data_IF_583879800915
#
_entry.id   IF_583879800915
#
_cell.length_a   1.000
_cell.length_b   1.000
_cell.length_c   1.000
_cell.angle_alpha   90.00
_cell.angle_beta   90.00
_cell.angle_gamma   90.00
#
_symmetry.space_group_name_H-M   'P 1'
#
loop_
_entity.id
_entity.type
_entity.pdbx_description
1 polymer ?
#
# COMPACT_ATOMS: atom_id res chain seq x y z
N UNK A 1 10.20 -22.98 -6.71
CA UNK A 1 9.34 -22.59 -6.01
C UNK A 1 8.66 -21.15 -6.83
N UNK A 2 7.68 -21.26 -7.28
CA UNK A 2 7.42 -19.81 -7.95
C UNK A 2 6.92 -18.66 -7.05
N UNK A 3 7.49 -17.75 -6.77
CA UNK A 3 7.40 -16.85 -5.95
C UNK A 3 6.54 -15.54 -6.62
N UNK A 4 5.43 -14.76 -6.06
CA UNK A 4 4.65 -13.57 -6.92
C UNK A 4 4.15 -12.71 -5.84
N UNK A 5 3.63 -11.81 -6.21
CA UNK A 5 2.65 -10.94 -5.87
C UNK A 5 2.00 -10.66 -6.53
N UNK A 6 0.62 -9.54 -5.97
CA UNK A 6 -0.32 -8.98 -6.88
C UNK A 6 -0.08 -7.70 -5.94
N UNK A 7 -0.51 -6.61 -7.56
CA UNK A 7 0.12 -5.25 -7.37
C UNK A 7 -1.51 -4.87 -7.19
N UNK A 8 -2.10 -4.15 -6.34
CA UNK A 8 -3.55 -3.01 -6.18
C UNK A 8 -2.93 -1.87 -6.12
N UNK A 9 -3.56 -0.69 -7.02
CA UNK A 9 -2.92 0.55 -7.03
C UNK A 9 -3.90 1.32 -7.05
N UNK A 10 -3.73 2.92 -6.89
CA UNK A 10 -4.86 4.11 -6.97
C UNK A 10 -6.17 3.71 -6.63
N UNK A 11 -6.30 3.30 -5.41
CA UNK A 11 -7.69 2.86 -4.63
C UNK A 11 -8.53 4.15 -4.31
N UNK A 12 -7.72 5.57 -4.32
CA UNK A 12 -8.34 6.55 -3.88
C UNK A 12 -10.15 6.26 -3.13
N UNK A 13 -9.98 5.64 -1.65
CA UNK A 13 -10.70 5.22 -0.61
C UNK A 13 -11.26 6.46 0.05
N UNK A 14 -12.67 7.37 -0.17
CA UNK A 14 -12.83 8.38 0.52
C UNK A 14 -13.71 7.72 1.42
N UNK A 15 -14.46 8.68 2.18
CA UNK A 15 -15.04 8.52 3.51
C UNK A 15 -16.24 7.55 3.04
N UNK A 16 -16.85 6.38 3.83
CA UNK A 16 -18.38 5.71 3.59
C UNK A 16 -19.46 6.44 2.98
N UNK A 17 -20.15 6.43 2.19
CA UNK A 17 -21.35 7.02 1.12
C UNK A 17 -20.30 7.96 0.77
N UNK A 18 -19.47 7.98 0.74
CA UNK A 18 -19.11 9.37 -0.19
C UNK A 18 -18.56 8.76 -1.77
N UNK A 19 -18.47 9.51 -2.81
CA UNK A 19 -18.09 8.92 -3.97
C UNK A 19 -16.51 10.52 -4.55
N UNK A 20 -15.46 9.74 -5.26
CA UNK A 20 -14.52 10.03 -5.76
C UNK A 20 -15.06 11.21 -7.25
N UNK A 21 -14.58 12.43 -6.60
CA UNK A 21 -15.35 13.24 -7.92
C UNK A 21 -17.19 13.44 -7.84
N UNK A 22 -17.63 13.02 -7.06
CA UNK A 22 -19.20 12.78 -7.03
C UNK A 22 -20.11 11.44 -7.79
N UNK A 23 -18.38 10.78 -8.49
CA UNK A 23 -19.58 9.96 -9.68
C UNK A 23 -18.61 8.16 -9.44
N UNK A 24 -17.28 8.45 -8.71
CA UNK A 24 -16.83 6.91 -8.87
C UNK A 24 -16.58 6.55 -7.22
N UNK A 25 -17.38 5.00 -7.18
CA UNK A 25 -17.64 4.64 -6.05
C UNK A 25 -16.27 3.35 -6.57
N UNK A 26 -15.19 4.42 -5.45
CA UNK A 26 -13.98 3.74 -5.53
C UNK A 26 -14.03 2.48 -4.34
N UNK A 27 -14.42 2.35 -3.24
CA UNK A 27 -14.61 1.37 -2.24
C UNK A 27 -15.53 0.12 -3.09
N UNK A 28 -16.82 -0.12 -3.25
CA UNK A 28 -17.11 -0.86 -4.75
C UNK A 28 -16.23 -1.09 -5.14
N UNK A 29 -15.83 -0.62 -6.14
CA UNK A 29 -14.25 -1.68 -6.69
C UNK A 29 -13.09 -2.35 -6.41
N UNK A 30 -13.10 -1.40 -4.83
CA UNK A 30 -11.81 -2.48 -4.41
C UNK A 30 -12.66 -3.61 -3.82
N UNK A 31 -13.45 -3.40 -3.27
CA UNK A 31 -14.00 -4.84 -2.86
C UNK A 31 -14.42 -6.16 -3.78
N UNK A 32 -15.01 -5.77 -4.96
CA UNK A 32 -15.09 -6.63 -5.87
C UNK A 32 -13.34 -7.04 -6.50
N UNK A 33 -12.36 -6.07 -6.36
CA UNK A 33 -11.08 -6.78 -6.68
C UNK A 33 -10.50 -7.85 -5.51
N UNK A 34 -10.96 -7.55 -3.89
CA UNK A 34 -10.71 -8.29 -2.47
C UNK A 34 -11.30 -9.52 -2.86
N UNK A 35 -12.66 -9.32 -3.62
CA UNK A 35 -13.85 -10.63 -3.45
C UNK A 35 -12.84 -11.29 -4.91
N UNK A 36 -12.03 -10.52 -6.03
CA UNK A 36 -12.15 -11.27 -7.04
C UNK A 36 -10.77 -12.18 -6.89
N UNK A 37 -9.60 -11.34 -6.10
CA UNK A 37 -8.43 -11.84 -5.61
C UNK A 37 -8.74 -13.33 -4.80
N UNK A 38 -10.02 -13.52 -3.57
CA UNK A 38 -10.12 -14.26 -2.78
C UNK A 38 -10.60 -15.66 -3.76
N UNK A 39 -11.53 -15.45 -4.31
CA UNK A 39 -11.65 -16.37 -5.25
C UNK A 39 -10.85 -16.87 -6.01
N UNK A 40 -9.88 -16.29 -6.73
CA UNK A 40 -8.97 -16.98 -7.69
C UNK A 40 -7.67 -17.28 -6.88
N UNK A 41 -7.24 -17.02 -5.95
CA UNK A 41 -5.93 -17.41 -4.98
C UNK A 41 -6.13 -18.71 -5.08
N UNK A 42 -7.08 -19.81 -4.74
CA UNK A 42 -6.62 -21.03 -5.03
C UNK A 42 -6.00 -21.69 -6.42
N UNK A 43 -6.49 -21.17 -7.22
CA UNK A 43 -5.93 -21.34 -8.88
C UNK A 43 -4.34 -20.58 -8.85
N UNK A 44 -3.71 -19.87 -8.09
CA UNK A 44 -3.09 -18.78 -8.16
C UNK A 44 -1.91 -20.00 -7.63
N UNK A 45 -0.93 -20.65 -7.89
CA UNK A 45 0.69 -21.07 -7.52
C UNK A 45 1.27 -20.01 -6.59
N UNK A 46 1.73 -19.85 -5.66
CA UNK A 46 3.12 -19.27 -5.25
C UNK A 46 2.50 -17.69 -5.29
N UNK A 47 1.75 -17.39 -5.07
CA UNK A 47 1.25 -15.85 -4.81
C UNK A 47 1.73 -16.00 -3.21
N UNK A 48 2.47 -14.76 -2.34
CA UNK A 48 2.92 -14.89 -0.91
C UNK A 48 2.32 -13.72 -0.72
N UNK A 49 1.92 -12.20 -1.19
CA UNK A 49 1.25 -11.24 -0.77
C UNK A 49 1.05 -10.25 -2.10
N UNK A 50 -0.41 -9.51 -1.29
CA UNK A 50 -0.50 -8.42 -1.96
C UNK A 50 0.48 -7.28 -1.26
N UNK A 51 0.91 -6.13 -2.76
CA UNK A 51 1.60 -4.85 -2.49
C UNK A 51 0.59 -3.77 -3.08
N UNK A 52 0.60 -2.91 -2.12
CA UNK A 52 -0.57 -1.45 -2.68
C UNK A 52 0.36 -0.91 -2.53
N UNK A 53 0.77 -0.14 -4.17
CA UNK A 53 1.72 0.95 -4.36
C UNK A 53 0.98 2.20 -4.91
N UNK A 54 0.52 3.17 -3.61
CA UNK A 54 0.21 4.19 -3.58
C UNK A 54 -1.28 4.48 -3.90
N UNK A 55 -1.95 5.99 -3.55
CA UNK A 55 -2.67 6.60 -3.26
C UNK A 55 -3.88 5.50 -3.06
N UNK A 56 -3.77 5.24 -1.85
CA UNK A 56 -4.90 4.25 -0.42
C UNK A 56 -5.92 4.90 -0.73
N UNK A 57 -6.25 6.08 -0.60
CA UNK A 57 -7.05 7.19 0.27
C UNK A 57 -7.21 8.77 -0.84
N UNK A 58 -8.06 9.28 -0.76
CA UNK A 58 -8.33 9.97 -1.57
C UNK A 58 -7.90 11.24 -1.38
N UNK A 59 -7.92 11.80 0.06
CA UNK A 59 -7.03 12.91 0.87
C UNK A 59 -6.24 12.67 2.11
N UNK A 60 -5.94 10.93 2.10
CA UNK A 60 -5.12 11.12 3.79
C UNK A 60 -5.40 11.08 4.78
N UNK A 61 -7.13 11.00 4.89
CA UNK A 61 -7.66 11.31 6.30
C UNK A 61 -8.02 10.01 7.05
N UNK A 62 -7.89 10.14 8.16
CA UNK A 62 -7.65 8.64 9.00
C UNK A 62 -9.24 7.69 9.42
N UNK A 63 -10.44 8.63 8.50
CA UNK A 63 -11.91 8.05 8.59
C UNK A 63 -11.92 7.37 7.05
N UNK A 64 -11.04 8.04 5.91
CA UNK A 64 -10.07 7.24 4.73
C UNK A 64 -9.47 5.92 5.28
N UNK A 65 -8.48 6.07 5.75
CA UNK A 65 -7.55 4.88 5.85
C UNK A 65 -8.60 3.84 6.82
N UNK A 66 -9.04 4.09 8.01
CA UNK A 66 -10.09 3.24 8.68
C UNK A 66 -11.12 2.50 7.64
N UNK A 67 -11.55 3.03 6.41
CA UNK A 67 -12.89 3.15 5.41
C UNK A 67 -12.06 1.49 4.30
N UNK A 68 -10.26 2.22 4.44
CA UNK A 68 -9.75 1.38 3.04
C UNK A 68 -9.17 -0.02 3.87
N UNK A 69 -9.10 -0.34 5.68
CA UNK A 69 -8.89 -1.21 6.24
C UNK A 69 -10.14 -2.11 6.27
N UNK A 70 -11.19 -1.51 6.64
CA UNK A 70 -12.55 -1.99 6.58
C UNK A 70 -12.44 -3.33 5.49
N UNK A 71 -12.10 -2.58 4.13
CA UNK A 71 -12.14 -3.47 2.91
C UNK A 71 -10.89 -4.78 2.63
N UNK A 72 -9.61 -4.09 2.60
CA UNK A 72 -8.37 -5.05 2.73
C UNK A 72 -8.45 -5.92 4.14
N UNK A 73 -9.17 -5.82 4.79
CA UNK A 73 -9.24 -6.83 5.75
C UNK A 73 -9.99 -8.21 5.35
N UNK A 74 -10.93 -7.69 4.41
CA UNK A 74 -11.26 -9.21 3.79
C UNK A 74 -10.53 -9.78 2.49
N UNK A 75 -9.26 -9.27 2.58
CA UNK A 75 -8.25 -10.00 1.80
C UNK A 75 -7.53 -11.26 2.59
N UNK A 76 -7.65 -12.06 2.15
CA UNK A 76 -7.54 -13.74 2.28
C UNK A 76 -5.38 -13.85 1.83
N UNK A 77 -5.00 -12.86 1.67
CA UNK A 77 -3.80 -12.64 1.97
C UNK A 77 -3.16 -11.36 2.59
N UNK A 78 -1.91 -11.50 3.30
CA UNK A 78 -1.17 -10.33 3.78
C UNK A 78 -0.66 -9.90 2.80
N UNK A 79 -0.68 -8.25 3.09
CA UNK A 79 -0.39 -7.35 2.45
C UNK A 79 0.25 -5.92 2.82
N UNK A 80 1.21 -5.15 1.93
CA UNK A 80 2.02 -4.57 2.40
C UNK A 80 1.24 -2.85 1.76
N UNK A 81 2.36 -2.02 1.75
CA UNK A 81 1.67 -0.95 1.59
C UNK A 81 3.04 0.20 1.74
N UNK A 82 2.52 1.29 0.37
CA UNK A 82 3.62 2.62 0.43
C UNK A 82 3.12 3.85 -0.01
N UNK A 83 3.10 5.03 0.54
CA UNK A 83 2.24 5.91 0.38
C UNK A 83 2.44 6.93 -1.54
N UNK A 84 1.07 7.18 -1.85
CA UNK A 84 1.65 8.73 -2.65
C UNK A 84 1.10 9.63 -2.32
N UNK A 85 1.15 10.96 -3.57
CA UNK A 85 0.50 12.06 -3.18
C UNK A 85 -0.52 12.13 -2.39
N UNK A 86 -1.54 11.49 -2.75
CA UNK A 86 -2.90 11.58 -2.31
C UNK A 86 -2.89 10.69 -0.78
N UNK A 87 -1.80 10.20 -0.13
CA UNK A 87 -1.95 9.60 0.95
C UNK A 87 -0.78 11.21 2.25
N UNK A 88 -0.98 10.51 3.66
CA UNK A 88 -0.38 11.41 4.44
C UNK A 88 -0.04 10.42 5.48
N UNK A 89 1.24 10.53 5.65
CA UNK A 89 2.29 9.86 6.45
C UNK A 89 1.81 9.84 7.90
N UNK A 90 1.43 10.91 8.88
CA UNK A 90 0.81 10.74 10.26
C UNK A 90 -0.51 9.61 9.92
N UNK A 91 -1.65 10.60 9.48
CA UNK A 91 -2.69 9.48 9.54
C UNK A 91 -2.38 7.86 9.71
N UNK A 92 -1.68 7.72 8.42
CA UNK A 92 -1.14 6.17 7.58
C UNK A 92 -0.34 5.49 8.61
N UNK A 93 0.74 6.17 9.33
CA UNK A 93 0.98 5.15 10.83
C UNK A 93 0.38 5.49 11.57
N UNK A 94 -0.80 5.70 12.10
CA UNK A 94 -1.42 5.51 13.14
C UNK A 94 -2.44 4.63 12.80
N UNK A 95 -2.93 4.63 11.54
CA UNK A 95 -3.96 3.47 10.96
C UNK A 95 -3.23 2.24 11.32
N UNK A 96 -2.03 1.98 10.35
CA UNK A 96 -1.40 0.76 10.22
C UNK A 96 -0.20 0.56 11.50
N UNK A 97 -1.09 1.14 12.94
CA UNK A 97 0.60 1.15 13.90
C UNK A 97 0.90 0.07 14.25
N UNK A 98 0.37 -1.31 13.72
CA UNK A 98 0.25 -2.38 14.18
C UNK A 98 0.72 -3.89 13.08
N UNK A 99 0.88 -2.80 12.08
CA UNK A 99 1.39 -3.99 10.97
C UNK A 99 3.25 -3.68 10.89
N UNK A 100 3.73 -4.45 10.86
CA UNK A 100 5.43 -4.54 10.83
C UNK A 100 5.77 -4.47 10.08
N UNK A 101 5.61 -3.78 9.57
CA UNK A 101 6.36 -3.22 7.60
C UNK A 101 6.17 -1.62 7.95
N UNK A 102 5.30 -0.91 9.19
CA UNK A 102 5.15 0.35 8.81
C UNK A 102 6.30 1.12 9.98
N UNK A 103 6.99 2.16 9.73
CA UNK A 103 8.07 2.45 10.47
C UNK A 103 7.34 3.00 11.22
N UNK A 104 8.13 3.37 12.86
CA UNK A 104 7.66 4.61 13.94
C UNK A 104 7.85 5.75 13.62
N UNK A 105 8.70 6.53 12.63
CA UNK A 105 9.14 7.44 12.14
C UNK A 105 9.51 7.28 10.71
N UNK A 106 9.90 8.57 9.92
CA UNK A 106 10.51 8.82 8.84
C UNK A 106 9.66 8.31 7.49
N UNK A 107 10.02 8.05 6.21
CA UNK A 107 9.83 7.63 5.33
C UNK A 107 9.10 6.27 5.69
N UNK A 108 7.79 6.12 4.79
CA UNK A 108 7.59 4.45 4.96
C UNK A 108 8.54 3.73 3.76
N UNK A 109 9.52 3.50 4.02
CA UNK A 109 10.21 2.26 3.23
C UNK A 109 10.50 0.97 3.43
N UNK A 110 10.42 -0.27 3.08
CA UNK A 110 10.61 -1.65 3.63
C UNK A 110 11.06 -2.39 2.13
N UNK A 111 11.37 -3.47 2.89
CA UNK A 111 11.89 -4.50 1.98
C UNK A 111 11.28 -5.68 2.17
N UNK A 112 10.70 -6.45 1.00
CA UNK A 112 10.24 -8.36 1.52
C UNK A 112 11.00 -9.03 0.57
N UNK A 113 11.74 -9.73 1.39
CA UNK A 113 12.21 -11.05 0.77
C UNK A 113 11.39 -11.84 0.10
N UNK A 114 11.51 -12.44 -0.99
CA UNK A 114 10.55 -13.52 -1.24
C UNK A 114 11.41 -14.47 -1.77
N UNK A 115 12.83 -14.94 -1.54
CA UNK A 115 13.70 -15.80 -1.53
C UNK A 115 14.32 -15.85 -3.33
N UNK A 116 13.77 -15.76 -3.79
CA UNK A 116 14.28 -15.86 -5.69
C UNK A 116 14.30 -14.15 -5.92
N UNK A 117 13.46 -13.36 -5.42
CA UNK A 117 13.60 -11.95 -5.48
C UNK A 117 13.54 -11.21 -4.23
N UNK A 118 13.88 -10.09 -4.47
CA UNK A 118 13.57 -9.06 -3.21
C UNK A 118 12.74 -7.77 -3.43
N UNK A 119 11.99 -7.32 -2.68
CA UNK A 119 10.93 -5.83 -3.72
C UNK A 119 11.15 -5.02 -2.54
N UNK A 120 11.75 -3.49 -3.01
CA UNK A 120 12.09 -2.52 -2.02
C UNK A 120 10.81 -1.83 -2.05
N UNK A 121 10.57 -1.54 -1.27
CA UNK A 121 9.29 -0.28 -1.47
C UNK A 121 9.92 1.02 -0.60
N UNK A 122 10.18 1.68 -1.77
CA UNK A 122 10.36 3.52 -1.53
C UNK A 122 9.81 4.79 -1.57
N UNK A 123 9.42 5.08 -0.26
CA UNK A 123 8.43 6.48 -0.37
C UNK A 123 8.83 7.09 -0.64
N UNK A 124 8.50 7.91 -1.99
CA UNK A 124 9.05 9.22 -2.51
C UNK A 124 7.85 10.23 -2.07
N UNK A 125 6.75 9.98 -1.44
CA UNK A 125 5.98 11.18 -1.26
C UNK A 125 6.50 12.48 -0.71
N UNK A 126 6.14 13.38 -0.89
CA UNK A 126 5.88 14.92 -0.92
C UNK A 126 4.99 15.59 -0.52
N UNK A 127 4.63 15.53 0.63
CA UNK A 127 3.46 16.22 1.61
C UNK A 127 2.84 17.23 0.81
N UNK A 128 1.41 17.37 0.34
CA UNK A 128 0.98 18.50 -0.48
C UNK A 128 1.55 19.04 -1.88
N UNK A 129 2.30 18.06 -2.05
CA UNK A 129 2.55 18.21 -3.78
C UNK A 129 2.18 16.87 -4.56
N UNK A 130 2.06 17.14 -5.98
CA UNK A 130 1.33 16.33 -6.84
C UNK A 130 2.51 15.36 -7.43
N UNK A 131 4.17 15.92 -7.31
CA UNK A 131 4.82 14.83 -7.53
C UNK A 131 5.88 14.31 -6.65
N UNK A 132 6.61 13.04 -6.74
CA UNK A 132 7.50 12.49 -5.44
C UNK A 132 8.85 12.87 -5.81
N UNK A 133 9.40 12.61 -4.34
CA UNK A 133 11.14 12.87 -4.32
C UNK A 133 10.99 11.54 -3.84
N UNK A 134 12.65 10.99 -4.11
CA UNK A 134 13.43 10.71 -3.42
C UNK A 134 14.57 11.31 -2.83
N UNK A 135 14.65 11.44 -0.90
CA UNK A 135 15.14 12.24 -0.51
C UNK A 135 16.46 11.81 0.02
N UNK A 136 17.26 11.93 0.84
CA UNK A 136 18.71 11.53 1.20
C UNK A 136 18.85 10.08 1.92
N UNK A 137 17.85 10.11 2.91
CA UNK A 137 17.49 9.39 3.63
C UNK A 137 16.57 7.98 2.64
N UNK A 138 16.07 8.41 2.02
CA UNK A 138 15.11 7.60 0.76
C UNK A 138 16.38 7.09 -0.19
N UNK A 139 17.32 7.47 -0.49
CA UNK A 139 18.78 7.13 -1.22
C UNK A 139 19.84 6.18 -0.55
N UNK A 140 20.02 6.87 0.92
CA UNK A 140 20.87 5.71 1.61
C UNK A 140 19.87 4.66 1.77
N UNK A 141 18.83 4.68 2.49
CA UNK A 141 18.28 3.65 2.83
C UNK A 141 18.69 2.44 1.42
N UNK A 142 18.23 2.86 -0.07
CA UNK A 142 18.26 2.16 -1.27
C UNK A 142 19.76 1.55 -1.20
N UNK A 143 20.63 2.41 -0.85
CA UNK A 143 21.96 1.99 -1.56
C UNK A 143 22.59 1.30 -0.05
N UNK A 144 22.25 0.99 1.07
CA UNK A 144 22.34 -0.18 2.27
C UNK A 144 21.59 -1.12 1.88
N UNK A 145 20.01 -1.16 1.30
CA UNK A 145 19.07 -1.94 1.02
C UNK A 145 20.22 -2.98 -0.29
N UNK A 146 20.37 -2.58 -0.90
CA UNK A 146 21.19 -2.93 -2.35
C UNK A 146 22.35 -3.59 -1.88
N UNK A 147 23.22 -3.54 -0.79
CA UNK A 147 24.87 -3.83 -0.57
C UNK A 147 24.58 -4.79 0.44
N UNK A 148 23.70 -5.11 0.47
CA UNK A 148 23.31 -6.02 2.04
C UNK A 148 22.73 -7.22 1.33
N UNK A 149 21.88 -6.96 0.01
CA UNK A 149 21.33 -8.14 -1.08
C UNK A 149 22.17 -8.68 -1.72
#
# INVERSE_FOLDING_TARGET
>A
MIHGFIQITDTHIVAPGTLVCGHSDTAQALRRAVETINAKLPLWEGIDCAIVTGDLTDHGTPEEYAHFLSIMDELALPWIAIPCNHDQRAPMRAAFSDAPWMPSTGPVHWVRDFGAFSVIGLDTLLEGAHHGMLCEEGMDFLYTTLTAI
#
